data_IF_105034055298
#
_entry.id   IF_105034055298
#
_cell.length_a   1.000
_cell.length_b   1.000
_cell.length_c   1.000
_cell.angle_alpha   90.00
_cell.angle_beta   90.00
_cell.angle_gamma   90.00
#
_symmetry.space_group_name_H-M   'P 1'
#
loop_
_entity.id
_entity.type
_entity.pdbx_description
1 polymer ?
#
# COMPACT_ATOMS: atom_id res chain seq x y z
N UNK A 1 -53.89 -32.05 31.93
CA UNK A 1 -52.72 -31.85 31.94
C UNK A 1 -52.21 -30.93 30.81
N UNK A 2 -51.65 -29.80 31.33
CA UNK A 2 -51.68 -28.75 30.18
C UNK A 2 -50.01 -28.99 30.25
N UNK A 3 -49.27 -29.30 29.78
CA UNK A 3 -47.70 -29.52 29.81
C UNK A 3 -47.46 -28.45 28.94
N UNK A 4 -46.35 -27.46 30.10
CA UNK A 4 -45.71 -26.25 29.37
C UNK A 4 -44.64 -26.68 29.54
N UNK A 5 -43.90 -26.96 27.63
CA UNK A 5 -43.10 -27.38 27.37
C UNK A 5 -42.58 -25.43 27.11
N UNK A 6 -41.96 -25.54 28.42
CA UNK A 6 -40.88 -24.14 27.94
C UNK A 6 -39.39 -24.84 27.63
N UNK A 7 -40.09 -23.90 25.55
CA UNK A 7 -38.85 -24.17 24.67
C UNK A 7 -37.88 -22.63 25.41
N UNK A 8 -36.76 -23.18 26.17
CA UNK A 8 -35.46 -22.49 26.10
C UNK A 8 -34.84 -22.34 24.95
N UNK A 9 -35.32 -21.38 23.80
CA UNK A 9 -34.21 -21.32 23.05
C UNK A 9 -32.85 -21.02 23.99
N UNK A 10 -32.14 -21.75 23.47
CA UNK A 10 -30.52 -21.35 24.08
C UNK A 10 -30.04 -20.56 22.80
N UNK A 11 -29.44 -19.12 23.07
CA UNK A 11 -28.98 -18.40 22.39
C UNK A 11 -27.95 -18.98 22.06
N UNK A 12 -27.88 -19.20 20.68
CA UNK A 12 -25.99 -19.83 20.30
C UNK A 12 -25.29 -18.28 20.39
N UNK A 13 -24.01 -18.28 21.67
CA UNK A 13 -23.20 -17.80 21.48
C UNK A 13 -22.25 -17.76 20.44
N UNK A 14 -22.32 -17.02 19.61
CA UNK A 14 -21.33 -16.95 18.87
C UNK A 14 -20.31 -16.88 19.39
N UNK A 15 -19.13 -17.15 18.94
CA UNK A 15 -18.11 -17.33 19.66
C UNK A 15 -17.80 -15.62 19.09
N UNK A 16 -16.95 -15.05 19.53
CA UNK A 16 -16.31 -13.48 18.85
C UNK A 16 -15.54 -13.95 18.26
N UNK A 17 -15.81 -13.24 16.91
CA UNK A 17 -15.38 -13.44 15.69
C UNK A 17 -13.94 -12.38 15.48
N UNK A 18 -13.02 -13.35 15.57
CA UNK A 18 -11.77 -12.67 15.84
C UNK A 18 -10.96 -12.14 13.75
N UNK A 19 -11.62 -10.94 13.91
CA UNK A 19 -11.76 -10.77 12.25
C UNK A 19 -10.11 -9.91 12.16
N UNK A 20 -9.05 -10.27 12.71
CA UNK A 20 -7.43 -9.75 13.11
C UNK A 20 -6.95 -10.73 11.71
N UNK A 21 -7.18 -11.97 11.71
CA UNK A 21 -6.72 -12.62 10.23
C UNK A 21 -6.93 -12.08 8.60
N UNK A 22 -8.30 -11.65 8.88
CA UNK A 22 -9.27 -11.37 7.45
C UNK A 22 -8.24 -9.43 7.73
N UNK A 23 -8.05 -8.83 8.11
CA UNK A 23 -7.47 -7.82 8.30
C UNK A 23 -5.75 -7.44 8.07
N UNK A 24 -5.50 -8.36 8.87
CA UNK A 24 -3.86 -8.91 8.10
C UNK A 24 -4.11 -9.04 7.03
N UNK A 25 -4.49 -10.06 6.40
CA UNK A 25 -4.69 -9.96 4.63
C UNK A 25 -4.89 -8.85 3.91
N UNK A 26 -5.78 -7.87 4.36
CA UNK A 26 -5.90 -6.54 3.95
C UNK A 26 -4.63 -5.45 3.85
N UNK A 27 -3.88 -5.65 4.46
CA UNK A 27 -2.57 -4.98 4.76
C UNK A 27 -1.74 -5.20 2.89
N UNK A 28 -1.99 -4.16 2.14
CA UNK A 28 -1.62 -3.56 0.95
C UNK A 28 0.08 -4.04 0.82
N UNK A 29 0.50 -4.68 -0.25
CA UNK A 29 1.74 -4.18 -0.87
C UNK A 29 2.20 -3.11 -0.65
N UNK A 30 3.80 -2.82 -0.27
CA UNK A 30 4.20 -1.84 0.01
C UNK A 30 5.03 -1.61 -1.21
N UNK A 31 4.78 -0.18 -1.78
CA UNK A 31 5.07 0.25 -2.81
C UNK A 31 6.81 0.18 -3.24
N UNK A 32 6.70 -0.12 -4.96
CA UNK A 32 8.19 -0.28 -4.93
C UNK A 32 9.14 0.99 -4.93
N UNK A 33 10.51 1.51 -4.73
CA UNK A 33 10.89 2.61 -4.59
C UNK A 33 11.87 2.63 -6.13
N UNK A 34 11.34 3.83 -6.71
CA UNK A 34 11.63 3.68 -7.97
C UNK A 34 13.32 4.10 -8.44
N UNK A 35 13.74 2.94 -9.37
CA UNK A 35 15.29 2.79 -8.92
C UNK A 35 15.63 4.14 -10.43
N UNK A 36 16.82 4.86 -9.92
CA UNK A 36 17.77 5.77 -10.67
C UNK A 36 18.14 5.49 -12.19
N UNK A 37 17.75 6.20 -13.40
CA UNK A 37 17.90 5.63 -14.43
C UNK A 37 19.13 5.51 -14.54
N UNK A 38 19.46 4.41 -15.97
CA UNK A 38 21.08 4.44 -15.97
C UNK A 38 21.67 5.64 -17.33
N UNK A 39 22.41 6.60 -17.20
CA UNK A 39 22.26 7.68 -18.00
C UNK A 39 23.72 7.74 -19.06
N UNK A 40 23.81 7.61 -19.77
CA UNK A 40 25.37 7.71 -20.69
C UNK A 40 25.59 9.59 -20.62
N UNK A 41 26.75 10.05 -20.46
CA UNK A 41 27.42 11.10 -20.12
C UNK A 41 28.35 10.71 -21.46
N UNK A 42 28.84 11.73 -22.18
CA UNK A 42 30.08 12.10 -23.57
C UNK A 42 30.43 13.33 -23.03
N UNK A 43 31.79 13.56 -23.38
CA UNK A 43 32.77 14.52 -22.62
C UNK A 43 33.40 14.82 -23.98
N UNK A 44 33.12 15.96 -24.37
CA UNK A 44 33.56 16.96 -25.62
C UNK A 44 34.12 18.20 -25.18
N UNK A 45 35.17 18.55 -26.10
CA UNK A 45 35.13 20.02 -25.81
C UNK A 45 35.40 20.73 -24.63
N UNK A 46 35.61 19.73 -23.74
CA UNK A 46 36.03 20.22 -21.95
C UNK A 46 34.60 20.22 -21.37
N UNK A 47 33.73 19.55 -22.09
CA UNK A 47 32.32 19.58 -21.26
C UNK A 47 31.13 18.22 -21.21
N UNK A 48 30.52 17.97 -20.55
CA UNK A 48 29.95 17.14 -20.45
C UNK A 48 28.65 17.03 -21.08
N UNK A 49 28.20 16.11 -21.74
CA UNK A 49 26.83 16.91 -22.67
C UNK A 49 26.05 14.89 -22.26
N UNK A 50 24.62 14.83 -22.63
CA UNK A 50 23.99 14.03 -22.15
C UNK A 50 22.77 14.11 -23.55
N UNK A 51 23.13 12.92 -23.75
CA UNK A 51 21.79 12.97 -25.24
C UNK A 51 20.50 13.60 -25.03
N UNK A 52 19.44 13.33 -25.95
CA UNK A 52 18.27 13.84 -25.27
C UNK A 52 17.42 12.49 -24.78
N UNK A 53 17.64 11.48 -25.16
CA UNK A 53 16.80 9.97 -24.58
C UNK A 53 16.96 10.11 -23.30
N UNK A 54 18.47 10.17 -22.67
CA UNK A 54 18.74 9.85 -21.28
C UNK A 54 18.29 11.37 -20.56
N UNK A 55 18.68 12.51 -20.94
CA UNK A 55 17.57 13.74 -20.48
C UNK A 55 15.94 13.36 -20.37
N UNK A 56 15.31 12.49 -21.52
CA UNK A 56 13.62 12.23 -20.75
C UNK A 56 13.76 10.93 -19.65
N UNK A 57 15.00 9.84 -19.68
CA UNK A 57 14.86 9.38 -18.27
C UNK A 57 14.80 9.72 -17.29
N UNK A 58 15.53 10.68 -17.13
CA UNK A 58 15.97 11.54 -15.86
C UNK A 58 14.73 12.61 -15.69
N UNK A 59 14.09 12.94 -16.51
CA UNK A 59 13.18 13.94 -16.64
C UNK A 59 11.55 13.16 -16.09
N UNK A 60 11.46 11.91 -16.76
CA UNK A 60 10.63 10.56 -16.15
C UNK A 60 10.86 10.42 -14.95
N UNK A 61 11.83 9.69 -14.50
CA UNK A 61 12.13 9.58 -13.56
C UNK A 61 11.74 10.59 -12.15
N UNK A 62 11.86 12.21 -12.27
CA UNK A 62 12.27 13.57 -11.58
C UNK A 62 10.87 13.70 -11.07
N UNK A 63 9.92 13.87 -12.64
CA UNK A 63 8.81 14.14 -12.99
C UNK A 63 7.54 13.59 -13.11
N UNK A 64 7.56 12.06 -12.98
CA UNK A 64 6.49 11.40 -13.21
C UNK A 64 6.75 9.95 -11.71
N UNK A 65 8.00 9.30 -12.02
CA UNK A 65 8.29 8.20 -11.24
C UNK A 65 8.63 8.58 -9.69
N UNK A 66 9.08 9.69 -9.33
CA UNK A 66 8.82 10.09 -7.58
C UNK A 66 7.26 10.72 -7.10
N UNK A 67 7.08 11.87 -7.94
CA UNK A 67 5.64 11.76 -7.84
C UNK A 67 4.70 11.06 -7.46
N UNK A 68 4.90 9.88 -8.42
CA UNK A 68 4.01 9.26 -8.33
C UNK A 68 4.23 8.26 -7.25
N UNK A 69 5.61 7.71 -6.48
CA UNK A 69 5.59 7.19 -5.65
C UNK A 69 5.64 7.52 -4.53
N UNK A 70 5.69 9.02 -4.77
CA UNK A 70 5.39 9.72 -2.94
C UNK A 70 3.89 9.35 -2.86
N UNK A 71 2.83 9.29 -3.75
CA UNK A 71 1.64 9.56 -4.16
C UNK A 71 1.29 8.10 -3.17
N UNK A 72 1.68 7.38 -4.22
CA UNK A 72 1.48 5.81 -3.60
C UNK A 72 1.69 5.42 -2.17
N UNK A 73 2.62 6.06 -1.29
CA UNK A 73 3.15 5.66 -0.19
C UNK A 73 2.11 6.48 0.57
N UNK A 74 1.77 7.81 0.10
CA UNK A 74 0.75 8.73 1.17
C UNK A 74 -0.70 7.11 1.09
N UNK A 75 -1.16 6.90 0.09
CA UNK A 75 -2.13 5.80 0.21
C UNK A 75 -1.90 4.93 0.63
N UNK A 76 -0.63 4.07 0.71
CA UNK A 76 -0.11 3.51 1.70
C UNK A 76 -0.30 3.94 3.43
N UNK A 77 0.31 4.57 3.55
CA UNK A 77 0.32 5.15 4.72
C UNK A 77 -1.41 5.01 5.21
N UNK A 78 -1.80 5.95 4.64
CA UNK A 78 -3.66 6.04 5.04
C UNK A 78 -4.30 4.57 5.15
N UNK A 79 -4.13 3.72 4.25
CA UNK A 79 -4.85 2.23 4.05
C UNK A 79 -3.81 2.05 5.44
N UNK A 80 -3.00 1.30 5.69
CA UNK A 80 -2.24 1.08 7.02
C UNK A 80 -3.14 1.56 8.26
N UNK A 81 -2.76 3.41 8.54
CA UNK A 81 -3.60 3.69 9.89
C UNK A 81 -4.91 3.13 10.04
N UNK A 82 -6.00 2.84 8.82
CA UNK A 82 -7.34 2.48 9.13
C UNK A 82 -7.45 1.35 9.47
N UNK A 83 -6.45 0.32 8.78
CA UNK A 83 -6.27 -1.13 9.19
C UNK A 83 -6.09 -1.42 10.70
N UNK A 84 -4.95 -0.39 11.10
CA UNK A 84 -4.05 -0.83 12.02
C UNK A 84 -5.09 0.16 13.27
N UNK A 85 -6.20 1.23 12.81
CA UNK A 85 -7.20 1.71 14.14
C UNK A 85 -8.27 0.69 14.21
N UNK A 86 -8.36 -0.07 13.60
CA UNK A 86 -9.39 -1.02 13.73
C UNK A 86 -8.71 -2.88 14.54
N UNK A 87 -7.29 -2.84 14.24
CA UNK A 87 -6.59 -3.91 14.82
C UNK A 87 -6.68 -3.65 16.38
N UNK A 88 -6.19 -1.97 16.74
CA UNK A 88 -5.72 -1.87 18.30
C UNK A 88 -7.05 -1.57 19.35
N UNK A 89 -8.20 -1.29 18.23
CA UNK A 89 -9.75 -0.71 19.34
C UNK A 89 -10.32 -2.31 19.39
#
# INVERSE_FOLDING_TARGET
>A
MIGLTSCTTTEYIEEPFDSTPILINMIPDLPEIPTFPKLNWSFETDKYYINEEDVDKLLNYGEYELPLYRFEMDLYNNQLQILLGQIIN
#
